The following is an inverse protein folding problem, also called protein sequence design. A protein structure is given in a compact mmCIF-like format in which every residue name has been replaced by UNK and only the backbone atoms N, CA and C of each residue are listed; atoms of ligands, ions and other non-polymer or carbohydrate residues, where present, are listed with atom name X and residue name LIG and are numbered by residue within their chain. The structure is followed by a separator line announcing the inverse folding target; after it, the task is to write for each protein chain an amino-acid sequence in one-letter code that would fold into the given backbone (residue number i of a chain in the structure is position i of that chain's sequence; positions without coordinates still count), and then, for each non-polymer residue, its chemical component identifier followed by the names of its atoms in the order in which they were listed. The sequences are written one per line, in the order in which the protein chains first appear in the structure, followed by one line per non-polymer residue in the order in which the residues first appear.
data_IF_555537150593
#
_entry.id   IF_555537150593
#
_cell.length_a   1.000
_cell.length_b   1.000
_cell.length_c   1.000
_cell.angle_alpha   90.00
_cell.angle_beta   90.00
_cell.angle_gamma   90.00
#
_symmetry.space_group_name_H-M   'P 1'
#
loop_
_entity.id
_entity.type
_entity.pdbx_description
1 polymer ?
#
# COMPACT_ATOMS: atom_id res chain seq x y z
N UNK A 1 -8.71 32.88 14.83
CA UNK A 1 -9.57 31.86 16.30
C UNK A 1 -8.97 30.46 15.50
N UNK A 2 -8.26 30.22 16.44
CA UNK A 2 -7.59 28.81 15.97
C UNK A 2 -8.21 27.51 16.76
N UNK A 3 -8.89 26.92 15.77
CA UNK A 3 -9.42 25.88 16.28
C UNK A 3 -8.70 24.48 17.73
N UNK A 4 -8.73 24.77 18.45
CA UNK A 4 -8.07 23.37 19.17
C UNK A 4 -7.59 22.19 18.35
N UNK A 5 -6.34 21.66 18.50
CA UNK A 5 -6.21 20.42 17.93
C UNK A 5 -7.41 19.37 18.21
N UNK A 6 -8.26 18.39 17.26
CA UNK A 6 -8.69 17.31 18.30
C UNK A 6 -7.72 16.46 18.68
N UNK A 7 -8.50 15.98 20.03
CA UNK A 7 -8.17 15.27 20.94
C UNK A 7 -6.66 13.77 20.13
N UNK A 8 -6.03 13.91 20.60
CA UNK A 8 -4.87 12.45 20.59
C UNK A 8 -5.64 11.02 20.80
N UNK A 9 -5.60 10.19 19.96
CA UNK A 9 -6.06 8.55 20.21
C UNK A 9 -5.86 8.47 21.50
N UNK A 10 -6.55 7.79 22.36
CA UNK A 10 -6.58 7.13 23.64
C UNK A 10 -5.48 5.92 23.30
N UNK A 11 -4.75 5.24 24.01
CA UNK A 11 -4.10 3.97 23.75
C UNK A 11 -5.08 2.81 23.74
N UNK A 12 -6.12 2.48 24.61
CA UNK A 12 -7.41 1.83 24.07
C UNK A 12 -7.79 2.08 22.75
N UNK A 13 -7.52 3.23 22.39
CA UNK A 13 -8.58 3.31 20.21
C UNK A 13 -7.26 2.97 19.54
N UNK A 14 -5.90 2.88 20.23
CA UNK A 14 -4.73 2.27 19.32
C UNK A 14 -5.26 1.24 18.81
N UNK A 15 -5.28 0.72 19.93
CA UNK A 15 -4.97 -1.34 20.22
C UNK A 15 -6.92 -1.91 19.91
N UNK A 16 -8.08 -1.01 19.72
CA UNK A 16 -9.02 -1.28 19.59
C UNK A 16 -8.68 -0.90 17.60
N UNK A 17 -8.44 -0.11 17.35
CA UNK A 17 -7.88 -0.06 16.10
C UNK A 17 -7.12 -1.09 15.09
N UNK A 18 -6.01 -1.50 15.56
CA UNK A 18 -5.03 -2.58 15.46
C UNK A 18 -5.61 -3.92 15.55
N UNK A 19 -6.44 -4.19 16.16
CA UNK A 19 -7.54 -5.35 16.35
C UNK A 19 -8.27 -5.21 15.33
N UNK A 20 -9.02 -4.13 14.36
CA UNK A 20 -9.41 -4.59 13.57
C UNK A 20 -9.00 -3.92 12.01
N UNK A 21 -8.33 -3.63 12.03
CA UNK A 21 -6.75 -4.08 11.00
C UNK A 21 -7.01 -5.32 10.85
N UNK A 22 -6.64 -6.10 11.81
CA UNK A 22 -6.03 -7.42 11.65
C UNK A 22 -6.95 -8.61 11.39
N UNK A 23 -8.36 -7.89 11.83
CA UNK A 23 -9.71 -8.71 11.72
C UNK A 23 -10.07 -8.98 10.17
N UNK A 24 -9.93 -7.48 9.80
CA UNK A 24 -9.92 -7.22 7.98
C UNK A 24 -9.06 -7.41 7.10
N UNK A 25 -7.82 -8.34 7.74
CA UNK A 25 -6.71 -8.63 6.94
C UNK A 25 -7.60 -10.05 6.22
N UNK A 26 -8.41 -11.16 6.92
CA UNK A 26 -8.33 -12.14 5.96
C UNK A 26 -9.44 -12.06 4.57
N UNK A 27 -10.45 -10.68 4.80
CA UNK A 27 -11.02 -10.70 3.79
C UNK A 27 -10.99 -9.07 3.00
N UNK A 28 -9.44 -8.64 3.33
CA UNK A 28 -9.20 -7.00 3.06
C UNK A 28 -9.23 -7.05 1.21
N UNK A 29 -9.14 -5.77 0.74
CA UNK A 29 -9.35 -5.39 -0.95
C UNK A 29 -7.95 -5.63 -1.58
N UNK A 30 -7.77 -6.87 -2.33
CA UNK A 30 -6.10 -6.47 -3.37
C UNK A 30 -5.93 -5.71 -4.14
N UNK A 31 -5.54 -5.06 -3.74
CA UNK A 31 -4.85 -3.58 -4.14
C UNK A 31 -5.70 -2.94 -4.84
N UNK A 32 -5.24 -2.11 -5.16
CA UNK A 32 -6.00 -0.85 -6.35
C UNK A 32 -5.64 -1.43 -7.42
N UNK A 33 -6.56 -1.30 -7.94
CA UNK A 33 -6.47 -1.87 -9.69
C UNK A 33 -5.51 -1.61 -10.40
N UNK A 34 -4.99 -0.04 -10.15
CA UNK A 34 -4.43 0.73 -11.21
C UNK A 34 -3.69 1.63 -9.98
N UNK A 35 -2.10 1.66 -10.82
CA UNK A 35 -1.33 2.75 -9.73
C UNK A 35 -0.83 4.15 -10.48
N UNK A 36 -0.61 4.93 -10.05
CA UNK A 36 -0.09 6.07 -10.80
C UNK A 36 0.51 6.27 -11.99
N UNK A 37 1.14 5.24 -12.27
CA UNK A 37 2.35 4.94 -13.22
C UNK A 37 1.14 5.37 -14.64
N UNK A 38 -0.18 4.27 -14.89
CA UNK A 38 -1.36 4.20 -15.30
C UNK A 38 -2.43 5.09 -15.55
N UNK A 39 -1.89 6.04 -14.85
CA UNK A 39 -3.09 7.06 -14.76
C UNK A 39 -2.30 7.89 -15.96
N UNK A 40 -3.42 8.39 -17.19
CA UNK A 40 -2.48 9.44 -18.34
C UNK A 40 -2.61 11.21 -17.88
N UNK A 41 -1.80 11.60 -17.76
CA UNK A 41 -1.56 12.62 -17.51
C UNK A 41 -1.23 13.12 -15.84
N UNK A 42 -1.35 12.23 -15.26
CA UNK A 42 -1.15 12.45 -13.70
C UNK A 42 0.47 12.31 -13.31
N UNK A 43 0.58 13.64 -12.23
CA UNK A 43 1.94 13.53 -11.98
C UNK A 43 1.99 13.40 -10.11
N UNK A 44 1.81 12.33 -9.62
CA UNK A 44 1.89 12.27 -8.23
C UNK A 44 3.06 13.30 -7.50
N UNK A 45 3.06 13.88 -6.22
CA UNK A 45 4.30 14.16 -5.54
C UNK A 45 4.42 13.39 -4.78
N UNK A 46 5.86 12.79 -4.79
CA UNK A 46 6.29 11.87 -4.01
C UNK A 46 6.23 11.96 -2.61
N UNK A 47 5.35 10.81 -2.12
CA UNK A 47 5.66 11.00 -0.35
C UNK A 47 4.41 11.24 -0.25
N UNK A 48 3.53 12.57 -0.58
CA UNK A 48 2.62 12.87 -0.25
C UNK A 48 0.86 12.17 -0.63
N UNK A 49 0.69 10.92 -0.07
CA UNK A 49 -0.04 10.20 -0.55
C UNK A 49 -1.39 10.68 -0.44
N UNK A 50 -1.93 11.45 1.01
CA UNK A 50 -2.80 12.15 0.95
C UNK A 50 -3.13 13.53 0.23
N UNK A 51 -2.49 14.33 -0.08
CA UNK A 51 -2.34 15.40 -0.84
C UNK A 51 -2.58 14.81 -2.45
N UNK A 52 -2.52 13.68 -2.83
CA UNK A 52 -2.28 13.33 -4.49
C UNK A 52 -3.83 12.87 -4.24
N UNK A 53 -4.38 12.31 -3.36
CA UNK A 53 -6.16 11.47 -3.11
C UNK A 53 -6.52 13.25 -3.11
N UNK A 54 -6.62 14.08 -2.65
CA UNK A 54 -7.47 14.88 -2.54
C UNK A 54 -7.48 15.41 -3.46
N UNK A 55 -5.99 15.87 -4.22
CA UNK A 55 -5.95 17.01 -5.81
C UNK A 55 -6.78 16.07 -6.65
N UNK A 56 -6.69 14.50 -6.72
CA UNK A 56 -7.20 14.31 -7.42
C UNK A 56 -8.75 14.13 -7.58
N UNK A 57 -9.42 13.91 -6.46
CA UNK A 57 -10.92 14.23 -6.68
C UNK A 57 -10.82 15.34 -6.76
N UNK A 58 -10.82 16.61 -6.27
CA UNK A 58 -10.94 18.01 -6.83
C UNK A 58 -10.85 17.95 -8.22
N UNK A 59 -10.32 17.11 -9.01
CA UNK A 59 -9.73 17.14 -10.73
C UNK A 59 -10.56 16.33 -11.24
N UNK A 60 -11.54 15.46 -10.53
CA UNK A 60 -12.17 14.08 -11.08
C UNK A 60 -13.85 14.04 -10.43
N UNK A 61 -14.64 14.82 -10.69
CA UNK A 61 -15.68 15.05 -9.98
C UNK A 61 -16.44 13.51 -10.29
N UNK A 62 -16.88 13.31 -8.85
CA UNK A 62 -17.40 12.05 -8.28
C UNK A 62 -16.71 10.81 -7.89
N UNK A 63 -15.17 10.90 -7.99
CA UNK A 63 -14.28 9.91 -7.27
C UNK A 63 -14.21 10.34 -5.61
N UNK A 64 -14.14 9.57 -4.91
CA UNK A 64 -13.76 10.08 -3.37
C UNK A 64 -12.70 9.61 -3.05
N UNK A 65 -11.90 10.31 -1.90
CA UNK A 65 -10.49 9.72 -0.97
C UNK A 65 -10.97 8.76 -0.60
N UNK A 66 -10.27 7.92 0.02
CA UNK A 66 -10.29 6.67 0.47
C UNK A 66 -9.27 6.68 2.26
N UNK A 67 -9.12 6.27 2.76
CA UNK A 67 -8.32 7.09 3.86
C UNK A 67 -8.38 5.34 4.75
N UNK A 68 -6.74 5.16 4.80
CA UNK A 68 -6.63 3.72 4.89
C UNK A 68 -5.25 3.23 5.50
N UNK A 69 -5.05 2.26 5.09
CA UNK A 69 -3.90 1.27 5.95
C UNK A 69 -3.30 0.58 4.96
N UNK A 70 -1.82 0.06 4.05
CA UNK A 70 -1.12 -0.34 3.62
C UNK A 70 -0.74 -1.44 4.95
N UNK A 71 -1.10 -2.85 4.66
CA UNK A 71 0.02 -3.56 4.90
C UNK A 71 0.94 -4.47 4.10
N UNK A 72 2.41 -3.59 5.19
CA UNK A 72 3.58 -3.88 4.61
C UNK A 72 4.15 -4.95 5.17
N UNK A 73 4.95 -5.79 4.31
CA UNK A 73 6.18 -6.99 5.33
C UNK A 73 6.73 -6.07 6.40
N UNK A 74 7.14 -6.39 7.11
CA UNK A 74 7.71 -5.91 8.32
C UNK A 74 8.60 -6.73 9.25
N UNK A 75 10.11 -6.69 8.67
CA UNK A 75 11.49 -7.95 9.71
C UNK A 75 10.55 -9.04 9.95
N UNK A 76 10.49 -8.66 11.69
CA UNK A 76 10.28 -10.37 12.77
C UNK A 76 8.45 -9.95 13.00
N UNK A 77 7.89 -8.70 12.60
CA UNK A 77 6.82 -8.33 12.90
C UNK A 77 5.78 -8.78 12.17
N UNK A 78 4.46 -9.50 12.92
CA UNK A 78 3.18 -10.10 12.33
C UNK A 78 2.56 -9.39 11.17
N UNK A 79 2.24 -7.93 11.91
CA UNK A 79 2.02 -7.00 10.83
C UNK A 79 2.87 -5.74 11.10
N UNK A 80 2.71 -5.08 9.87
CA UNK A 80 2.81 -3.46 9.99
C UNK A 80 1.74 -2.83 9.23
N UNK A 81 1.14 -1.50 9.68
CA UNK A 81 0.22 -1.06 9.03
C UNK A 81 0.95 0.63 8.52
N UNK A 82 1.16 1.25 7.88
CA UNK A 82 1.57 2.56 7.00
C UNK A 82 -0.04 3.02 6.33
N UNK A 83 -0.26 4.32 7.09
CA UNK A 83 -1.08 5.26 6.32
C UNK A 83 -0.69 5.67 4.83
N UNK A 84 -2.03 5.60 4.12
CA UNK A 84 -1.96 5.90 2.67
C UNK A 84 -3.19 6.23 2.44
N UNK A 85 -3.55 6.99 1.21
CA UNK A 85 -4.77 6.77 1.03
C UNK A 85 -5.17 6.86 -0.84
N UNK A 86 -6.24 6.03 -1.08
CA UNK A 86 -6.32 5.62 -2.39
C UNK A 86 -7.26 6.44 -3.03
N UNK A 87 -8.14 6.36 -4.10
CA UNK A 87 -9.60 6.98 -4.78
C UNK A 87 -10.39 5.79 -4.88
N UNK A 88 -11.35 5.65 -4.54
CA UNK A 88 -12.83 5.13 -5.22
C UNK A 88 -13.28 5.95 -6.43
N UNK A 89 -13.14 5.49 -7.44
CA UNK A 89 -13.59 6.16 -8.41
C UNK A 89 -15.32 6.27 -8.24
N UNK A 90 -15.79 6.86 -9.62
CA UNK A 90 -17.05 6.97 -9.62
C UNK A 90 -17.73 5.32 -10.01
N UNK A 91 -17.03 4.89 -10.74
CA UNK A 91 -17.45 3.30 -11.02
C UNK A 91 -16.94 2.31 -10.06
N UNK A 92 -16.72 2.49 -9.30
CA UNK A 92 -16.36 2.12 -7.68
C UNK A 92 -14.78 1.37 -8.03
N UNK A 93 -14.27 1.54 -8.63
CA UNK A 93 -12.93 1.10 -8.30
C UNK A 93 -11.71 1.76 -7.47
N UNK A 94 -10.99 1.11 -6.92
CA UNK A 94 -9.99 1.66 -6.14
C UNK A 94 -8.86 1.75 -7.08
N UNK A 95 -8.17 3.26 -7.45
CA UNK A 95 -7.13 3.31 -7.70
C UNK A 95 -5.59 3.72 -6.68
N UNK A 96 -4.72 3.75 -7.21
CA UNK A 96 -3.42 4.31 -6.26
C UNK A 96 -3.13 5.61 -7.28
N UNK A 97 -3.62 6.72 -6.83
CA UNK A 97 -2.86 7.84 -7.40
C UNK A 97 -1.18 8.40 -6.63
N UNK A 98 -1.20 7.98 -6.13
CA UNK A 98 0.32 8.11 -5.20
C UNK A 98 1.62 6.91 -5.72
N UNK A 99 1.70 5.65 -5.83
CA UNK A 99 2.19 4.69 -6.07
C UNK A 99 2.19 4.22 -7.00
N UNK A 100 3.47 4.51 -8.00
CA UNK A 100 3.83 4.00 -9.68
C UNK A 100 3.29 2.52 -10.07
N UNK A 101 3.86 1.77 -9.12
CA UNK A 101 3.44 0.24 -9.08
C UNK A 101 4.13 -0.56 -7.45
N UNK A 102 3.22 -1.10 -7.26
CA UNK A 102 3.23 -1.93 -6.04
C UNK A 102 3.32 -3.22 -6.06
N UNK A 103 4.09 -4.11 -5.65
CA UNK A 103 3.91 -5.28 -5.53
C UNK A 103 2.49 -6.17 -5.07
N UNK A 104 2.38 -7.16 -5.76
CA UNK A 104 0.93 -8.05 -5.40
C UNK A 104 0.92 -8.67 -4.24
N UNK A 105 1.61 -7.78 -2.94
CA UNK A 105 1.42 -8.61 -1.67
C UNK A 105 1.07 -7.57 -0.92
N UNK A 106 0.98 -6.21 -0.91
CA UNK A 106 0.61 -5.08 -0.14
C UNK A 106 -0.74 -4.77 0.02
N UNK A 107 -1.62 -5.12 1.16
CA UNK A 107 -2.88 -5.10 0.92
C UNK A 107 -3.65 -3.44 1.63
N UNK A 108 -4.17 -2.87 1.25
CA UNK A 108 -5.36 -1.41 1.45
C UNK A 108 -6.32 -2.09 2.29
N UNK A 109 -6.09 -1.40 4.04
CA UNK A 109 -7.56 -1.25 4.81
C UNK A 109 -8.24 -0.37 4.52
N UNK A 110 -9.63 0.25 4.43
CA UNK A 110 -9.69 1.55 4.72
C UNK A 110 -10.04 1.36 6.12
N UNK A 111 -9.75 3.07 6.71
CA UNK A 111 -10.02 3.17 7.97
C UNK A 111 -11.56 3.36 8.40
N UNK A 112 -12.17 2.32 9.55
CA UNK A 112 -13.25 1.93 9.78
C UNK A 112 -13.89 3.10 10.17
N UNK A 113 -13.03 4.24 10.68
CA UNK A 113 -13.84 5.54 11.21
C UNK A 113 -14.02 6.96 10.30
N UNK A 114 -13.55 8.13 10.34
CA UNK A 114 -14.20 9.23 9.69
C UNK A 114 -12.81 9.67 9.20
N UNK A 115 -12.49 10.39 8.08
CA UNK A 115 -11.29 10.79 7.58
C UNK A 115 -10.73 12.04 8.91
N UNK A 116 -11.44 12.53 9.85
CA UNK A 116 -11.01 13.00 10.81
C UNK A 116 -10.45 12.34 11.67
N UNK A 117 -10.99 11.33 12.46
CA UNK A 117 -10.26 10.22 13.06
C UNK A 117 -8.89 9.30 12.20
N UNK A 118 -9.26 9.01 11.25
CA UNK A 118 -7.76 8.75 10.70
C UNK A 118 -6.61 9.60 10.62
N UNK A 119 -6.98 11.19 10.17
CA UNK A 119 -6.17 12.47 10.73
C UNK A 119 -5.64 12.28 12.16
N UNK A 120 -6.80 11.98 13.08
CA UNK A 120 -6.57 11.70 14.66
C UNK A 120 -5.02 10.67 15.16
N UNK A 121 -5.01 9.80 14.60
CA UNK A 121 -4.13 8.68 14.46
C UNK A 121 -2.70 9.30 14.04
N UNK A 122 -2.76 9.87 13.17
CA UNK A 122 -1.34 10.18 12.27
C UNK A 122 -1.18 11.13 13.04
N UNK A 123 -1.40 12.05 13.87
CA UNK A 123 -0.82 12.75 14.77
C UNK A 123 -0.34 12.11 16.34
N UNK A 124 -0.45 10.69 16.51
CA UNK A 124 -0.20 10.19 17.59
C UNK A 124 1.55 9.84 17.42
N UNK A 125 2.29 10.78 18.77
CA UNK A 125 3.59 10.19 18.82
C UNK A 125 4.50 8.91 18.86
N UNK A 126 3.59 7.67 19.17
CA UNK A 126 3.60 6.36 18.80
C UNK A 126 3.49 5.76 17.65
N UNK A 127 4.47 5.60 17.18
CA UNK A 127 5.00 5.19 15.42
C UNK A 127 4.25 3.72 15.81
N UNK A 128 2.67 3.81 14.71
CA UNK A 128 2.22 2.53 14.27
C UNK A 128 3.03 1.57 13.94
N UNK A 129 4.29 1.13 13.86
CA UNK A 129 4.74 0.24 13.28
C UNK A 129 4.42 -0.29 15.22
N UNK A 130 4.44 -1.12 15.41
CA UNK A 130 4.41 -2.15 17.16
C UNK A 130 3.60 -1.60 17.88
N UNK A 131 2.29 -2.32 18.21
CA UNK A 131 1.71 -3.00 19.09
C UNK A 131 0.27 -4.08 18.65
N UNK A 132 0.73 -4.81 17.96
CA UNK A 132 -0.23 -5.90 17.79
C UNK A 132 1.31 -7.09 18.68
N UNK A 133 0.63 -7.77 19.44
CA UNK A 133 1.80 -9.28 19.93
C UNK A 133 1.20 -9.93 19.26
N UNK A 134 2.34 -11.21 18.63
CA UNK A 134 1.87 -12.24 18.30
C UNK A 134 0.67 -12.93 18.30
N UNK A 135 -0.21 -13.02 17.31
CA UNK A 135 -1.25 -13.72 17.58
C UNK A 135 -1.06 -15.64 17.17
N UNK A 136 -0.73 -16.26 18.19
CA UNK A 136 -0.93 -17.65 17.90
C UNK A 136 -1.51 -18.26 17.21
N UNK A 137 -1.34 -18.27 15.87
CA UNK A 137 -1.76 -19.59 15.15
C UNK A 137 -3.00 -19.08 14.48
N UNK A 138 -3.05 -18.53 13.09
CA UNK A 138 -3.75 -19.53 11.94
C UNK A 138 -2.90 -20.21 11.04
N UNK A 139 -2.53 -21.37 10.70
CA UNK A 139 -1.51 -22.25 9.97
C UNK A 139 -1.83 -21.64 8.36
N UNK A 140 -0.82 -22.15 7.77
CA UNK A 140 -0.51 -21.87 5.91
C UNK A 140 -1.19 -20.92 5.19
N UNK A 141 -0.27 -19.63 4.52
CA UNK A 141 0.13 -19.60 3.81
C UNK A 141 0.65 -20.55 2.89
N UNK A 142 -0.19 -21.73 2.06
CA UNK A 142 0.50 -21.98 0.64
C UNK A 142 1.66 -21.71 0.53
N UNK A 143 2.77 -22.11 0.61
CA UNK A 143 4.56 -22.15 0.03
C UNK A 143 4.52 -22.75 -0.98
N UNK A 144 3.97 -22.44 -2.28
CA UNK A 144 4.41 -23.09 -3.51
C UNK A 144 5.90 -22.90 -3.60
N UNK A 145 6.77 -23.94 -2.89
CA UNK A 145 7.88 -24.06 -3.02
C UNK A 145 8.36 -24.11 -4.62
N UNK A 146 9.53 -23.00 -4.71
CA UNK A 146 10.38 -23.15 -6.18
C UNK A 146 10.76 -24.84 -6.31
N UNK A 147 10.79 -24.74 -7.57
CA UNK A 147 11.19 -25.94 -7.92
C UNK A 147 13.15 -26.08 -7.93
N UNK A 148 14.05 -26.24 -7.20
CA UNK A 148 15.57 -25.97 -7.62
C UNK A 148 15.92 -27.32 -7.70
N UNK A 149 15.41 -28.03 -8.76
CA UNK A 149 16.21 -29.43 -9.07
C UNK A 149 16.92 -29.00 -10.39
N UNK A 150 18.46 -29.44 -10.22
CA UNK A 150 19.54 -29.10 -11.55
C UNK A 150 19.70 -30.07 -11.64
N UNK A 151 19.56 -30.16 -13.42
CA UNK A 151 20.16 -30.77 -14.59
C UNK A 151 19.32 -30.48 -15.65
N UNK A 152 20.04 -30.17 -17.12
CA UNK A 152 21.02 -30.51 -17.64
C UNK A 152 21.28 -29.49 -18.82
N UNK A 153 23.03 -29.51 -19.37
CA UNK A 153 23.67 -28.57 -20.48
C UNK A 153 22.98 -28.75 -22.04
N UNK A 154 23.18 -27.90 -22.76
CA UNK A 154 23.79 -27.94 -24.20
C UNK A 154 21.65 -28.15 -24.79
N UNK A 155 21.91 -26.92 -25.64
CA UNK A 155 22.70 -26.85 -27.01
C UNK A 155 22.23 -25.66 -27.66
N UNK A 156 23.40 -24.73 -28.60
CA UNK A 156 22.62 -24.14 -29.80
C UNK A 156 23.06 -22.31 -29.35
N UNK A 157 24.20 -21.43 -29.52
CA UNK A 157 24.48 -20.48 -30.04
C UNK A 157 24.37 -20.07 -31.70
N UNK A 158 24.25 -18.78 -32.09
CA UNK A 158 24.94 -17.47 -31.72
C UNK A 158 23.82 -16.30 -32.37
N UNK A 159 24.01 -14.98 -32.01
CA UNK A 159 23.95 -14.04 -32.56
C UNK A 159 25.10 -12.74 -32.38
N UNK A 160 26.40 -12.99 -33.04
CA UNK A 160 27.69 -12.40 -32.84
C UNK A 160 27.61 -10.87 -33.21
N UNK A 161 27.65 -9.66 -32.54
CA UNK A 161 28.26 -8.05 -32.77
C UNK A 161 28.48 -7.72 -34.13
N UNK A 162 27.87 -7.26 -34.56
CA UNK A 162 28.62 -6.08 -35.88
C UNK A 162 28.79 -4.55 -35.79
N UNK A 163 29.67 -4.32 -35.00
CA UNK A 163 29.60 -2.25 -35.09
C UNK A 163 30.79 -2.65 -36.25
N UNK A 164 31.10 -1.24 -36.93
CA UNK A 164 32.21 -1.12 -37.73
C UNK A 164 32.58 -0.27 -37.19
N UNK A 165 34.26 0.11 -36.86
CA UNK A 165 35.07 1.18 -36.55
C UNK A 165 36.24 1.28 -37.73
N UNK A 166 35.83 1.75 -38.81
CA UNK A 166 37.62 2.32 -39.66
C UNK A 166 37.32 3.79 -40.09
N UNK A 167 38.15 4.27 -39.46
CA UNK A 167 38.81 5.94 -39.89
C UNK A 167 40.41 5.74 -39.78
N UNK A 168 40.98 5.69 -40.98
CA UNK A 168 42.54 6.04 -42.06
C UNK A 168 42.37 6.24 -42.63
#
# INVERSE_FOLDING_TARGET
MSVPPSPQPSAGMLRALLNALVDQLPGGPVYASTGASQLPGWKPVPADCHGNADRWVAAHLGDVAVRGWLHEPFADLPHRFVAHSLVRTAAGALIDVTLSARPQSLRFLEHPGSDADFFSFLRCPLPFPVLAPPVAVVDEFLIVARDDSPNAEAAAAPYATGFPEDMA
#
